data_IF_854750642187
#
_entry.id   IF_854750642187
#
_cell.length_a   1.000
_cell.length_b   1.000
_cell.length_c   1.000
_cell.angle_alpha   90.00
_cell.angle_beta   90.00
_cell.angle_gamma   90.00
#
_symmetry.space_group_name_H-M   'P 1'
#
loop_
_entity.id
_entity.type
_entity.pdbx_description
1 polymer ?
#
# COMPACT_ATOMS: atom_id res chain seq x y z
N UNK A 1 -18.95 26.69 0.85
CA UNK A 1 -19.41 26.48 2.17
C UNK A 1 -18.24 26.37 3.04
N UNK A 2 -18.38 26.63 4.09
CA UNK A 2 -16.84 26.91 5.04
C UNK A 2 -16.89 25.34 5.79
N UNK A 3 -15.88 24.99 6.02
CA UNK A 3 -15.61 23.50 6.15
C UNK A 3 -15.60 23.33 7.91
N UNK A 4 -16.27 22.45 8.50
CA UNK A 4 -16.55 22.20 9.60
C UNK A 4 -15.32 20.67 10.05
N UNK A 5 -14.94 21.18 11.15
CA UNK A 5 -14.17 20.00 11.83
C UNK A 5 -14.92 18.57 12.63
N UNK A 6 -16.17 18.93 12.31
CA UNK A 6 -16.76 18.95 13.61
C UNK A 6 -17.57 17.82 12.83
N UNK A 7 -17.99 18.00 11.73
CA UNK A 7 -19.07 17.23 10.88
C UNK A 7 -18.12 16.38 9.42
N UNK A 8 -18.51 15.05 9.33
CA UNK A 8 -18.79 14.85 8.05
C UNK A 8 -18.53 15.63 6.77
N UNK A 9 -17.48 16.07 5.74
CA UNK A 9 -17.59 16.94 4.74
C UNK A 9 -17.85 15.74 3.31
N UNK A 10 -19.19 15.96 3.17
CA UNK A 10 -19.80 15.24 2.00
C UNK A 10 -20.05 15.78 0.70
N UNK A 11 -19.60 17.06 0.36
CA UNK A 11 -19.73 17.84 -1.15
C UNK A 11 -18.27 17.32 -1.46
N UNK A 12 -17.37 16.49 -1.50
CA UNK A 12 -16.32 16.66 -2.37
C UNK A 12 -16.60 16.22 -4.39
N UNK A 13 -16.29 16.98 -4.92
CA UNK A 13 -16.96 16.93 -5.93
C UNK A 13 -16.34 15.63 -6.61
N UNK A 14 -17.38 15.02 -7.74
CA UNK A 14 -16.71 13.50 -8.77
C UNK A 14 -15.56 13.92 -8.69
N UNK A 15 -14.99 12.94 -9.84
CA UNK A 15 -13.66 12.75 -10.45
C UNK A 15 -14.46 12.42 -11.52
N UNK A 16 -13.95 13.13 -13.25
CA UNK A 16 -12.82 14.07 -13.19
C UNK A 16 -13.00 15.45 -12.72
N UNK A 17 -12.34 16.41 -12.41
CA UNK A 17 -12.41 17.35 -11.77
C UNK A 17 -12.84 18.34 -13.16
N UNK A 18 -13.83 19.22 -13.03
CA UNK A 18 -14.17 20.17 -14.10
C UNK A 18 -13.13 21.14 -14.70
N UNK A 19 -11.75 21.36 -14.25
CA UNK A 19 -11.08 22.28 -14.48
C UNK A 19 -10.10 21.16 -15.20
N UNK A 20 -9.42 22.20 -16.18
CA UNK A 20 -8.67 21.05 -17.17
C UNK A 20 -7.43 20.99 -16.38
N UNK A 21 -6.59 19.57 -16.14
CA UNK A 21 -5.94 19.22 -15.17
C UNK A 21 -4.56 19.37 -16.63
N UNK A 22 -4.60 19.64 -17.89
CA UNK A 22 -3.38 19.50 -18.88
C UNK A 22 -2.89 20.30 -19.16
N UNK A 23 -2.55 21.38 -18.07
CA UNK A 23 -1.65 22.80 -18.08
C UNK A 23 -0.65 22.32 -18.50
N UNK A 24 -0.27 23.60 -19.26
CA UNK A 24 1.56 23.49 -19.46
C UNK A 24 2.24 23.10 -18.42
N UNK A 25 2.17 23.62 -17.42
CA UNK A 25 2.82 23.03 -16.38
C UNK A 25 2.97 21.84 -15.55
N UNK A 26 1.71 21.32 -15.58
CA UNK A 26 1.52 20.12 -15.26
C UNK A 26 2.46 19.28 -16.24
N UNK A 27 2.07 19.33 -17.58
CA UNK A 27 2.99 18.87 -18.20
C UNK A 27 3.67 18.77 -18.65
N UNK A 28 4.73 19.61 -17.89
CA UNK A 28 6.40 20.04 -18.13
C UNK A 28 6.77 18.91 -16.63
N UNK A 29 5.80 18.81 -15.96
CA UNK A 29 6.50 18.11 -14.65
C UNK A 29 5.85 16.58 -15.00
N UNK A 30 5.14 16.27 -15.89
CA UNK A 30 5.08 14.85 -16.50
C UNK A 30 6.18 14.61 -16.96
N UNK A 31 6.50 15.00 -18.13
CA UNK A 31 7.85 15.03 -19.01
C UNK A 31 9.44 14.82 -17.54
N UNK A 32 9.16 15.69 -16.81
CA UNK A 32 10.38 15.30 -16.07
C UNK A 32 10.14 14.49 -15.17
N UNK A 33 9.19 13.83 -14.71
CA UNK A 33 8.37 12.42 -14.06
C UNK A 33 9.38 11.69 -14.74
N UNK A 34 8.45 11.36 -15.78
CA UNK A 34 8.68 10.77 -16.69
C UNK A 34 10.12 10.04 -17.03
N UNK A 35 10.65 10.92 -17.48
CA UNK A 35 12.76 11.14 -17.52
C UNK A 35 13.36 10.34 -16.58
N UNK A 36 13.20 10.96 -15.35
CA UNK A 36 13.45 10.51 -13.98
C UNK A 36 13.34 9.02 -13.35
N UNK A 37 11.64 8.53 -13.81
CA UNK A 37 11.78 7.03 -13.81
C UNK A 37 11.93 6.33 -14.94
N UNK A 38 12.13 6.54 -16.16
CA UNK A 38 13.22 6.00 -17.29
C UNK A 38 14.79 5.50 -16.86
N UNK A 39 14.88 6.77 -15.70
CA UNK A 39 16.67 6.86 -15.40
C UNK A 39 16.58 5.74 -14.67
N UNK A 40 15.67 5.72 -13.61
CA UNK A 40 15.21 4.68 -12.82
C UNK A 40 15.50 3.09 -12.98
N UNK A 41 14.70 3.00 -14.25
CA UNK A 41 14.50 2.15 -14.83
C UNK A 41 15.84 1.26 -15.08
N UNK A 42 16.94 1.87 -16.06
CA UNK A 42 17.66 1.72 -16.92
C UNK A 42 18.67 1.46 -15.58
N UNK A 43 19.06 2.15 -14.10
CA UNK A 43 19.53 2.12 -13.25
C UNK A 43 19.44 0.80 -12.53
N UNK A 44 17.93 0.27 -12.21
CA UNK A 44 17.57 -1.17 -11.96
C UNK A 44 18.24 -2.22 -12.61
N UNK A 45 17.92 -2.32 -13.68
CA UNK A 45 18.93 -3.17 -14.82
C UNK A 45 19.88 -3.56 -14.44
N UNK A 46 20.72 -2.17 -14.05
CA UNK A 46 22.68 -2.52 -13.73
C UNK A 46 22.52 -3.47 -12.52
N UNK A 47 21.41 -3.75 -11.49
CA UNK A 47 21.98 -4.45 -10.39
C UNK A 47 21.67 -5.95 -10.58
N UNK A 48 22.92 -6.56 -9.89
CA UNK A 48 23.41 -7.80 -10.50
C UNK A 48 22.05 -8.79 -9.57
N UNK A 49 21.48 -8.70 -8.78
CA UNK A 49 20.48 -9.69 -8.23
C UNK A 49 19.08 -8.38 -8.07
N UNK A 50 18.15 -7.85 -8.40
CA UNK A 50 16.94 -7.17 -8.13
C UNK A 50 16.66 -8.19 -7.44
N UNK A 51 15.95 -9.41 -7.31
CA UNK A 51 15.50 -10.08 -6.20
C UNK A 51 15.33 -9.74 -4.58
N UNK A 52 16.89 -9.35 -4.66
CA UNK A 52 17.18 -8.67 -3.33
C UNK A 52 16.48 -7.40 -3.17
N UNK A 53 16.31 -6.47 -3.74
CA UNK A 53 15.35 -5.56 -3.58
C UNK A 53 14.15 -5.91 -3.42
N UNK A 54 13.38 -6.73 -4.29
CA UNK A 54 12.20 -6.66 -4.32
C UNK A 54 11.97 -7.99 -3.04
N UNK A 55 12.97 -8.31 -2.38
CA UNK A 55 12.41 -9.30 -0.99
C UNK A 55 12.65 -8.16 -0.16
N UNK A 56 13.14 -7.21 -0.32
CA UNK A 56 13.46 -6.29 1.39
C UNK A 56 13.06 -4.58 1.36
N UNK A 57 12.88 -4.40 -0.07
CA UNK A 57 11.93 -2.44 0.29
C UNK A 57 10.11 -3.11 0.72
N UNK A 58 9.69 -4.11 -0.07
CA UNK A 58 8.08 -4.72 0.66
C UNK A 58 8.23 -4.75 2.20
N UNK A 59 9.23 -5.23 2.82
CA UNK A 59 9.26 -5.50 4.24
C UNK A 59 9.82 -4.03 5.04
N UNK A 60 10.71 -3.47 4.90
CA UNK A 60 10.61 -1.90 5.04
C UNK A 60 9.70 -1.02 4.82
N UNK A 61 9.07 -1.19 3.39
CA UNK A 61 7.68 -0.11 3.56
C UNK A 61 6.50 -0.95 4.27
N UNK A 62 5.93 -2.43 4.71
CA UNK A 62 5.39 -2.74 5.44
C UNK A 62 5.71 -2.45 7.22
N UNK A 63 6.81 -2.50 7.14
CA UNK A 63 7.09 -1.83 8.80
C UNK A 63 6.79 -0.51 8.70
N UNK A 64 7.37 0.56 8.02
CA UNK A 64 7.01 1.93 8.20
C UNK A 64 5.85 2.59 7.59
N UNK A 65 4.57 1.53 6.87
CA UNK A 65 3.40 1.71 6.85
C UNK A 65 2.71 0.98 8.17
N UNK A 66 3.15 0.15 8.94
CA UNK A 66 2.61 -0.51 9.83
C UNK A 66 2.65 0.26 11.11
N UNK A 67 3.97 0.96 11.36
CA UNK A 67 4.51 1.99 12.54
C UNK A 67 3.35 3.35 12.36
N UNK A 68 2.83 3.86 11.62
CA UNK A 68 2.05 4.83 11.33
C UNK A 68 0.41 4.79 11.87
N UNK A 69 0.53 3.43 11.44
CA UNK A 69 -0.94 2.63 12.24
C UNK A 69 -0.64 2.22 13.65
N UNK A 70 0.15 2.89 14.41
CA UNK A 70 1.25 2.28 15.83
C UNK A 70 1.09 0.85 16.02
N UNK A 71 0.88 0.26 14.59
CA UNK A 71 1.72 -1.75 14.63
C UNK A 71 3.54 -1.35 15.00
N UNK A 72 4.10 -1.37 15.78
CA UNK A 72 5.32 -1.24 15.93
C UNK A 72 5.86 -2.86 15.82
N UNK A 73 7.06 -2.94 14.90
CA UNK A 73 7.50 -3.95 14.96
C UNK A 73 9.12 -3.77 14.70
N UNK A 74 10.18 -4.72 14.54
CA UNK A 74 11.64 -3.90 14.71
C UNK A 74 12.26 -4.91 13.16
N UNK A 75 13.01 -3.95 12.57
CA UNK A 75 13.47 -4.44 11.28
C UNK A 75 13.89 -5.89 11.37
N UNK A 76 15.09 -5.94 12.82
CA UNK A 76 15.83 -7.42 12.92
C UNK A 76 14.30 -9.10 13.03
N UNK A 77 13.76 -8.38 13.88
CA UNK A 77 12.46 -9.11 14.04
C UNK A 77 12.37 -9.71 12.47
N UNK A 78 11.05 -8.95 11.60
CA UNK A 78 11.17 -8.61 10.09
C UNK A 78 12.02 -9.69 9.59
N UNK A 79 13.46 -9.49 9.13
CA UNK A 79 14.54 -10.30 8.47
C UNK A 79 14.77 -11.33 9.13
N UNK A 80 14.58 -11.89 10.40
CA UNK A 80 14.66 -13.06 10.86
C UNK A 80 13.66 -14.12 10.12
N UNK A 81 12.60 -13.23 10.48
CA UNK A 81 11.02 -14.36 10.35
C UNK A 81 10.75 -14.52 8.83
N UNK A 82 11.60 -13.69 8.22
CA UNK A 82 10.78 -13.27 6.74
C UNK A 82 11.84 -14.72 6.21
N UNK A 83 12.90 -15.03 6.52
CA UNK A 83 13.66 -16.12 6.10
C UNK A 83 13.17 -17.59 6.58
N UNK A 84 12.93 -17.67 8.07
CA UNK A 84 11.90 -18.67 8.04
C UNK A 84 11.04 -18.97 7.43
N UNK A 85 10.58 -19.60 6.84
CA UNK A 85 9.27 -20.62 6.45
C UNK A 85 8.13 -19.61 6.94
N UNK A 86 7.25 -18.84 6.67
CA UNK A 86 5.84 -18.56 7.35
C UNK A 86 4.46 -19.19 8.03
N UNK A 87 5.20 -20.39 8.18
CA UNK A 87 4.08 -21.36 8.69
C UNK A 87 4.65 -22.10 10.12
N UNK A 88 5.86 -21.13 10.58
CA UNK A 88 6.82 -22.41 11.78
C UNK A 88 6.76 -21.66 13.19
N UNK A 89 6.69 -20.62 12.80
CA UNK A 89 6.76 -19.64 14.38
C UNK A 89 5.37 -19.43 15.10
N UNK A 90 4.91 -19.81 16.12
CA UNK A 90 3.73 -19.36 16.81
C UNK A 90 3.57 -18.57 17.63
N UNK A 91 5.05 -18.01 18.06
CA UNK A 91 5.70 -17.35 18.86
C UNK A 91 5.66 -15.83 18.64
N UNK A 92 5.39 -15.58 17.21
CA UNK A 92 5.35 -14.38 16.44
C UNK A 92 4.22 -13.12 17.12
N UNK A 93 4.46 -12.19 17.27
CA UNK A 93 3.51 -11.13 17.38
C UNK A 93 2.93 -10.70 16.72
N UNK A 94 1.84 -9.82 16.77
CA UNK A 94 0.42 -9.80 15.47
C UNK A 94 1.38 -8.72 14.57
N UNK A 95 1.65 -7.64 14.92
CA UNK A 95 2.13 -6.35 14.40
C UNK A 95 3.71 -7.20 13.51
N UNK A 96 4.71 -8.56 13.94
CA UNK A 96 5.37 -9.04 12.88
C UNK A 96 4.75 -10.19 11.61
N UNK A 97 3.39 -10.33 12.47
CA UNK A 97 2.53 -11.35 11.39
C UNK A 97 1.57 -10.62 10.39
N UNK A 98 1.21 -9.24 10.83
CA UNK A 98 0.81 -8.05 9.92
C UNK A 98 1.24 -7.85 8.66
N UNK A 99 2.81 -7.22 9.20
CA UNK A 99 3.66 -6.88 8.57
C UNK A 99 4.25 -7.88 7.03
N UNK A 100 4.57 -9.55 7.79
CA UNK A 100 4.73 -10.36 6.81
C UNK A 100 3.83 -10.72 5.83
N UNK A 101 2.52 -10.36 6.37
CA UNK A 101 1.34 -10.17 5.40
C UNK A 101 1.09 -9.38 4.46
N UNK A 102 1.50 -8.06 4.79
CA UNK A 102 1.75 -7.07 3.94
C UNK A 102 2.41 -7.59 2.85
N UNK A 103 4.12 -7.56 3.61
CA UNK A 103 4.78 -7.97 1.97
C UNK A 103 4.30 -8.94 1.31
N UNK A 104 3.85 -10.12 1.29
CA UNK A 104 2.79 -10.83 0.43
C UNK A 104 1.82 -10.68 -0.08
N UNK A 105 0.96 -9.65 0.31
CA UNK A 105 0.04 -9.16 -0.19
C UNK A 105 0.20 -7.76 -1.59
N UNK A 106 1.80 -7.07 -0.87
CA UNK A 106 2.09 -6.31 -1.93
C UNK A 106 2.40 -7.10 -2.81
N UNK A 107 3.47 -8.00 -2.98
CA UNK A 107 3.89 -8.92 -3.88
C UNK A 107 2.64 -9.61 -4.88
N UNK A 108 1.95 -10.56 -4.27
CA UNK A 108 1.10 -10.85 -5.36
C UNK A 108 0.29 -10.16 -6.04
N UNK A 109 -0.40 -8.56 -5.27
CA UNK A 109 -0.61 -7.88 -5.92
C UNK A 109 -0.27 -6.97 -6.79
N UNK A 110 1.17 -6.88 -6.97
CA UNK A 110 2.31 -6.84 -8.06
C UNK A 110 2.38 -7.68 -9.29
N UNK A 111 1.82 -8.93 -9.22
CA UNK A 111 2.08 -9.81 -10.18
C UNK A 111 0.55 -9.92 -10.60
N UNK A 112 -0.34 -9.54 -9.78
CA UNK A 112 -1.53 -9.48 -10.39
C UNK A 112 -1.89 -8.00 -11.48
N UNK A 113 -1.55 -7.07 -11.12
CA UNK A 113 -1.08 -6.40 -11.94
C UNK A 113 -0.77 -6.14 -13.26
N UNK A 114 0.67 -7.25 -13.15
CA UNK A 114 1.38 -7.61 -14.37
C UNK A 114 0.12 -8.29 -15.19
N UNK A 115 -1.09 -9.03 -14.61
CA UNK A 115 -1.87 -9.58 -15.86
C UNK A 115 -3.17 -9.07 -16.00
N UNK A 116 -3.53 -8.06 -15.31
CA UNK A 116 -4.71 -7.42 -15.86
C UNK A 116 -4.57 -6.36 -14.88
N UNK A 117 -5.39 -4.93 -15.37
CA UNK A 117 -5.66 -4.15 -14.41
C UNK A 117 -6.27 -3.97 -13.33
N UNK A 118 -5.42 -3.09 -12.64
CA UNK A 118 -6.00 -3.03 -10.64
C UNK A 118 -7.22 -2.57 -11.43
N UNK A 119 -8.59 -3.29 -10.12
CA UNK A 119 -9.74 -3.41 -10.32
C UNK A 119 -9.97 -3.59 -8.89
N UNK A 120 -11.16 -3.34 -8.14
CA UNK A 120 -12.00 -3.20 -6.94
C UNK A 120 -11.64 -4.58 -6.18
N UNK A 121 -11.79 -5.42 -7.00
CA UNK A 121 -11.48 -7.18 -5.93
C UNK A 121 -10.15 -7.48 -6.42
N UNK A 122 -9.06 -6.89 -6.83
CA UNK A 122 -7.54 -6.91 -6.66
C UNK A 122 -7.85 -6.07 -4.92
N UNK A 123 -8.12 -5.13 -4.84
CA UNK A 123 -7.76 -4.44 -3.95
C UNK A 123 -8.36 -5.24 -2.67
N UNK A 124 -9.81 -5.45 -2.63
CA UNK A 124 -10.32 -6.90 -1.42
C UNK A 124 -9.78 -7.86 -1.34
N UNK A 125 -8.95 -8.13 -2.55
CA UNK A 125 -8.24 -9.52 -1.80
C UNK A 125 -6.71 -9.17 -1.50
N UNK A 126 -5.66 -7.94 -1.70
CA UNK A 126 -4.78 -7.84 -0.67
C UNK A 126 -5.30 -6.96 0.42
N UNK A 127 -6.62 -6.40 0.81
CA UNK A 127 -6.91 -6.27 2.21
C UNK A 127 -6.79 -7.53 3.12
N UNK A 128 -8.11 -8.13 2.33
CA UNK A 128 -8.35 -9.36 3.26
C UNK A 128 -6.92 -10.54 3.54
N UNK A 129 -5.77 -10.54 2.67
CA UNK A 129 -4.40 -10.96 2.88
C UNK A 129 -3.58 -10.17 4.21
N UNK A 130 -3.89 -8.71 4.14
CA UNK A 130 -3.11 -8.21 5.13
C UNK A 130 -3.84 -8.17 6.43
N UNK A 131 -5.25 -8.37 6.36
CA UNK A 131 -5.85 -8.17 7.70
C UNK A 131 -6.34 -9.62 8.28
N UNK A 132 -6.02 -10.62 7.11
CA UNK A 132 -6.36 -11.68 8.13
C UNK A 132 -8.06 -12.46 7.74
N UNK A 133 -8.86 -11.48 7.38
CA UNK A 133 -10.03 -11.67 7.29
C UNK A 133 -10.84 -11.32 5.52
N UNK A 134 -12.13 -11.72 5.72
CA UNK A 134 -12.83 -11.43 4.08
C UNK A 134 -12.57 -10.00 4.32
N UNK A 135 -12.30 -8.81 3.15
CA UNK A 135 -12.71 -7.78 3.20
C UNK A 135 -13.64 -7.30 1.86
N UNK A 136 -14.59 -6.26 2.06
CA UNK A 136 -14.90 -6.24 1.03
C UNK A 136 -15.53 -4.77 0.82
N UNK A 137 -15.74 -3.98 -0.15
CA UNK A 137 -16.47 -2.80 -0.08
C UNK A 137 -17.25 -2.10 0.80
N UNK A 138 -17.82 -1.44 1.40
CA UNK A 138 -18.84 -0.99 2.31
C UNK A 138 -19.79 -0.79 1.36
N UNK A 139 -21.23 -1.64 1.88
CA UNK A 139 -22.54 -1.32 1.06
C UNK A 139 -23.38 -0.85 2.00
N UNK A 140 -23.24 -0.39 2.95
CA UNK A 140 -23.81 0.03 4.32
C UNK A 140 -23.50 1.58 4.13
N UNK A 141 -24.34 2.57 3.49
CA UNK A 141 -23.95 3.76 4.07
C UNK A 141 -24.34 4.69 5.70
N UNK A 142 -23.29 5.68 5.41
CA UNK A 142 -23.49 6.18 6.94
C UNK A 142 -22.37 5.46 8.31
N UNK A 143 -21.87 4.46 7.52
CA UNK A 143 -21.07 3.58 8.33
C UNK A 143 -19.96 4.84 8.72
N UNK A 144 -19.56 5.26 10.06
CA UNK A 144 -18.85 6.42 10.38
C UNK A 144 -17.23 5.08 10.21
N UNK A 145 -15.56 6.23 10.40
CA UNK A 145 -14.44 5.57 11.13
C UNK A 145 -14.75 6.04 12.59
N UNK A 146 -14.42 5.31 13.15
CA UNK A 146 -14.13 5.50 14.89
C UNK A 146 -13.13 4.75 14.64
N UNK A 147 -12.14 5.05 16.14
CA UNK A 147 -11.09 4.46 16.29
C UNK A 147 -11.42 4.18 17.89
N UNK A 148 -10.97 2.90 18.52
CA UNK A 148 -11.31 2.63 19.92
C UNK A 148 -11.33 3.74 20.89
N UNK A 149 -10.84 5.23 20.94
CA UNK A 149 -11.03 5.93 21.76
C UNK A 149 -12.04 6.84 22.04
N UNK A 150 -12.65 6.90 21.08
CA UNK A 150 -14.07 7.87 20.76
C UNK A 150 -15.65 6.98 20.59
#
# INVERSE_FOLDING_TARGET
MTWNPAKPYNDLPLLPPATDIETKTILKQCVNSRAALAELKQAAELIPNQAMLINTLPLLEAKDSSEIEDIITTTDKLFLHAQANAGADKNLDGATKEALRYRTALLEGYQLIAKRPLNTTTVEQICSQIKDVDMSVRKVPGTALANDKT
#
